data_IF_406285794800
#
_entry.id   IF_406285794800
#
_cell.length_a   1.000
_cell.length_b   1.000
_cell.length_c   1.000
_cell.angle_alpha   90.00
_cell.angle_beta   90.00
_cell.angle_gamma   90.00
#
_symmetry.space_group_name_H-M   'P 1'
#
loop_
_entity.id
_entity.type
_entity.pdbx_description
1 polymer ?
#
# COMPACT_ATOMS: atom_id res chain seq x y z
N UNK A 1 -2.34 42.22 53.81
CA UNK A 1 -2.43 40.76 52.32
C UNK A 1 -1.92 41.36 51.79
N UNK A 2 -0.61 40.98 51.32
CA UNK A 2 0.47 41.73 49.67
C UNK A 2 -0.15 40.55 48.98
N UNK A 3 -0.19 39.44 49.56
CA UNK A 3 -0.30 38.49 48.25
C UNK A 3 -1.39 37.19 47.99
N UNK A 4 -2.51 37.05 47.61
CA UNK A 4 -3.61 35.83 47.38
C UNK A 4 -3.14 34.99 46.39
N UNK A 5 -3.54 33.66 46.97
CA UNK A 5 -3.02 32.90 46.40
C UNK A 5 -4.08 32.07 45.33
N UNK A 6 -4.43 32.51 44.17
CA UNK A 6 -5.46 30.60 43.49
C UNK A 6 -4.77 30.09 43.39
N UNK A 7 -5.21 28.93 43.59
CA UNK A 7 -5.11 27.53 42.51
C UNK A 7 -5.76 27.10 41.42
N UNK A 8 -4.82 27.47 40.54
CA UNK A 8 -5.22 27.30 39.01
C UNK A 8 -4.75 25.88 38.25
N UNK A 9 -5.59 25.07 37.81
CA UNK A 9 -5.14 24.14 36.92
C UNK A 9 -4.17 24.73 36.01
N UNK A 10 -2.84 24.04 36.00
CA UNK A 10 -1.52 23.82 35.02
C UNK A 10 -1.26 22.86 34.36
N UNK A 11 -0.80 22.73 32.93
CA UNK A 11 -0.29 21.47 32.49
C UNK A 11 0.93 20.83 33.03
N UNK A 12 0.95 20.27 33.62
CA UNK A 12 2.38 19.69 33.76
C UNK A 12 3.61 19.18 33.13
N UNK A 13 3.37 19.44 32.03
CA UNK A 13 4.20 19.76 30.70
C UNK A 13 4.15 20.09 29.84
N UNK A 14 4.92 21.46 29.06
CA UNK A 14 4.41 22.35 28.41
C UNK A 14 5.34 21.58 27.12
N UNK A 15 4.68 20.59 26.38
CA UNK A 15 5.33 19.91 25.02
C UNK A 15 5.68 21.09 24.21
N UNK A 16 6.30 21.18 23.63
CA UNK A 16 7.09 22.05 22.03
C UNK A 16 7.49 20.95 20.93
N UNK A 17 6.52 21.27 20.18
CA UNK A 17 6.94 20.45 18.45
C UNK A 17 7.43 21.91 17.46
N UNK A 18 8.83 21.76 16.69
CA UNK A 18 8.61 22.20 16.02
C UNK A 18 8.79 24.08 16.77
N UNK A 19 9.66 24.16 17.84
CA UNK A 19 9.13 25.49 18.49
C UNK A 19 8.55 26.14 19.26
N UNK A 20 6.89 25.37 18.72
CA UNK A 20 5.46 26.10 18.52
C UNK A 20 5.38 25.01 20.15
N UNK A 21 4.17 26.02 20.95
CA UNK A 21 3.45 25.25 22.19
C UNK A 21 2.43 23.95 21.16
N UNK A 22 2.43 23.04 21.90
CA UNK A 22 1.99 21.20 21.48
C UNK A 22 0.96 20.60 22.38
N UNK A 23 -0.21 20.27 22.09
CA UNK A 23 -0.81 19.29 22.92
C UNK A 23 -0.81 17.87 21.98
N UNK A 24 0.21 16.91 22.28
CA UNK A 24 -0.42 15.74 21.98
C UNK A 24 -1.99 14.76 22.26
N UNK A 25 -2.40 14.61 21.56
CA UNK A 25 -4.24 14.04 21.99
C UNK A 25 -3.73 12.56 21.04
N UNK A 26 -3.79 11.61 22.47
CA UNK A 26 -3.71 10.12 21.76
C UNK A 26 -5.45 9.49 21.80
N UNK A 27 -5.64 8.88 21.19
CA UNK A 27 -6.85 8.25 21.29
C UNK A 27 -6.86 7.03 20.72
N UNK A 28 -8.19 5.96 21.10
CA UNK A 28 -8.17 4.65 20.25
C UNK A 28 -9.04 4.31 19.85
N UNK A 29 -9.30 3.38 18.34
CA UNK A 29 -10.34 3.27 17.66
C UNK A 29 -11.06 2.21 18.77
N UNK A 30 -12.32 2.57 18.84
CA UNK A 30 -13.52 1.51 19.08
C UNK A 30 -14.71 1.46 17.91
N UNK A 31 -15.24 -0.06 17.83
CA UNK A 31 -15.80 0.11 16.80
C UNK A 31 -15.58 -0.31 15.71
N UNK A 32 -16.20 -0.67 14.88
CA UNK A 32 -15.64 -0.58 13.14
C UNK A 32 -15.03 0.37 11.94
N UNK A 33 -14.64 1.46 12.97
CA UNK A 33 -14.44 2.66 12.31
C UNK A 33 -12.80 2.34 11.88
N UNK A 34 -12.62 2.76 10.36
CA UNK A 34 -11.14 2.67 9.96
C UNK A 34 -10.19 3.81 10.39
N UNK A 35 -8.95 3.67 10.47
CA UNK A 35 -8.04 4.84 10.97
C UNK A 35 -8.10 5.94 9.68
N UNK A 36 -8.19 5.23 8.65
CA UNK A 36 -8.60 6.87 7.80
C UNK A 36 -9.68 7.62 7.95
N UNK A 37 -10.63 6.93 8.22
CA UNK A 37 -12.22 7.72 8.05
C UNK A 37 -12.14 8.40 9.73
N UNK A 38 -11.22 8.40 10.82
CA UNK A 38 -11.21 8.96 11.70
C UNK A 38 -10.24 9.76 11.81
N UNK A 39 -9.19 10.02 11.06
CA UNK A 39 -8.15 11.04 10.80
C UNK A 39 -8.95 12.15 9.55
N UNK A 40 -9.35 11.78 8.95
CA UNK A 40 -10.68 12.66 8.11
C UNK A 40 -11.41 13.71 8.85
N UNK A 41 -12.17 12.81 9.86
CA UNK A 41 -13.01 13.45 10.87
C UNK A 41 -12.52 14.12 11.67
N UNK A 42 -11.29 13.86 11.77
CA UNK A 42 -10.50 14.72 13.16
C UNK A 42 -9.72 15.91 12.43
N UNK A 43 -9.38 15.87 11.18
CA UNK A 43 -8.93 17.14 10.56
C UNK A 43 -9.42 17.99 10.49
N UNK A 44 -11.20 17.41 9.99
CA UNK A 44 -11.80 18.58 9.48
C UNK A 44 -12.58 19.00 10.93
N UNK A 45 -12.88 18.42 11.95
CA UNK A 45 -13.02 19.06 13.16
C UNK A 45 -12.27 20.17 13.61
N UNK A 46 -10.76 19.42 13.87
CA UNK A 46 -9.85 20.67 14.27
C UNK A 46 -9.80 22.11 13.42
N UNK A 47 -9.89 21.59 12.21
CA UNK A 47 -9.70 23.30 11.47
C UNK A 47 -10.49 24.27 11.87
N UNK A 48 -12.45 23.06 12.15
CA UNK A 48 -13.26 23.80 12.63
C UNK A 48 -13.23 24.25 13.73
N UNK A 49 -12.63 23.72 15.00
CA UNK A 49 -12.30 24.09 16.18
C UNK A 49 -11.43 25.15 16.60
N UNK A 50 -10.12 24.74 15.88
CA UNK A 50 -8.58 25.49 15.92
C UNK A 50 -8.48 25.98 14.77
N UNK A 51 -8.74 26.70 14.02
CA UNK A 51 -8.61 27.52 12.84
C UNK A 51 -6.95 27.84 12.56
N UNK A 52 -6.14 28.35 13.04
CA UNK A 52 -5.03 28.64 13.66
C UNK A 52 -4.13 27.35 14.16
N UNK A 53 -4.26 26.33 14.45
CA UNK A 53 -3.61 25.18 14.85
C UNK A 53 -2.69 24.24 13.49
N UNK A 54 -1.75 24.09 13.72
CA UNK A 54 -1.00 23.05 12.59
C UNK A 54 -1.50 21.90 13.63
N UNK A 55 -1.50 20.59 12.81
CA UNK A 55 -2.23 19.47 13.07
C UNK A 55 -0.91 18.66 12.49
N UNK A 56 -0.54 18.01 13.19
CA UNK A 56 0.97 17.05 12.86
C UNK A 56 0.33 15.71 13.50
N UNK A 57 0.67 14.86 12.49
CA UNK A 57 0.45 13.44 12.90
C UNK A 57 1.41 12.48 12.83
N UNK A 58 1.43 11.38 14.46
CA UNK A 58 2.18 10.57 15.06
C UNK A 58 2.07 9.33 14.94
N UNK A 59 3.25 8.21 15.02
CA UNK A 59 2.78 6.93 15.11
C UNK A 59 2.31 6.51 13.62
N UNK A 60 1.28 5.42 13.91
CA UNK A 60 0.39 4.90 12.72
C UNK A 60 -0.54 5.75 11.80
N UNK A 61 -0.61 6.93 12.49
CA UNK A 61 -1.84 7.94 11.51
C UNK A 61 -0.86 8.62 10.67
N UNK A 62 0.52 8.84 11.11
CA UNK A 62 2.17 9.55 10.13
C UNK A 62 2.15 8.58 9.40
N UNK A 63 2.44 7.61 9.39
CA UNK A 63 2.65 6.06 8.56
C UNK A 63 1.70 5.97 7.16
N UNK A 64 0.52 5.82 7.73
CA UNK A 64 -1.19 6.01 6.65
C UNK A 64 -1.02 6.94 5.48
N UNK A 65 -0.87 8.21 6.29
CA UNK A 65 -0.39 9.75 5.59
C UNK A 65 0.77 9.55 4.57
N UNK A 66 1.74 9.25 5.22
CA UNK A 66 2.92 9.62 3.90
C UNK A 66 3.42 8.69 3.32
N UNK A 67 3.23 7.11 3.97
CA UNK A 67 3.55 6.34 3.05
C UNK A 67 2.57 5.61 1.59
N UNK A 68 1.46 6.36 2.26
CA UNK A 68 -0.25 6.00 0.95
C UNK A 68 0.91 6.36 -0.44
N UNK A 69 1.45 7.66 -0.49
CA UNK A 69 1.80 8.03 -1.87
C UNK A 69 3.09 7.91 -2.36
N UNK A 70 4.09 7.38 -1.50
CA UNK A 70 5.40 7.05 -1.76
C UNK A 70 5.17 5.83 -2.17
N UNK A 71 4.66 4.89 -1.57
CA UNK A 71 4.33 3.44 -1.86
C UNK A 71 3.72 3.45 -3.54
N UNK A 72 2.71 4.22 -3.95
CA UNK A 72 2.42 4.47 -5.06
C UNK A 72 3.18 4.80 -6.26
N UNK A 73 4.19 5.55 -5.80
CA UNK A 73 5.42 5.98 -6.69
C UNK A 73 6.09 4.66 -6.93
N UNK A 74 6.45 4.27 -5.86
CA UNK A 74 7.57 2.93 -5.83
C UNK A 74 7.07 1.90 -6.30
N UNK A 75 5.82 1.75 -6.32
CA UNK A 75 5.08 0.13 -6.94
C UNK A 75 5.14 0.59 -8.69
N UNK A 76 4.77 1.65 -9.19
CA UNK A 76 4.93 2.15 -10.63
C UNK A 76 5.98 2.14 -10.84
N UNK A 77 6.60 2.99 -10.37
CA UNK A 77 8.38 2.49 -10.69
C UNK A 77 8.90 1.02 -10.65
N UNK A 78 8.73 0.24 -9.94
CA UNK A 78 8.84 -1.00 -9.68
C UNK A 78 8.54 -1.44 -10.66
N UNK A 79 7.30 -1.51 -11.21
CA UNK A 79 6.17 -2.58 -12.62
C UNK A 79 7.20 -1.63 -13.52
N UNK A 80 7.22 -0.51 -13.89
CA UNK A 80 8.18 0.01 -15.31
C UNK A 80 9.33 -0.84 -15.78
N UNK A 81 10.68 -0.79 -14.18
CA UNK A 81 11.82 -1.48 -14.02
C UNK A 81 11.39 -2.65 -14.51
N UNK A 82 10.58 -3.66 -13.92
CA UNK A 82 9.81 -5.06 -13.95
C UNK A 82 9.97 -5.45 -15.55
N UNK A 83 8.45 -4.50 -16.17
CA UNK A 83 8.19 -4.33 -17.80
C UNK A 83 9.86 -4.63 -18.48
N UNK A 84 10.01 -3.56 -18.25
CA UNK A 84 11.78 -2.96 -18.45
C UNK A 84 13.02 -4.65 -18.82
N UNK A 85 13.08 -5.12 -17.54
CA UNK A 85 13.36 -6.24 -17.01
C UNK A 85 13.01 -7.07 -18.00
N UNK A 86 11.98 -7.41 -18.16
CA UNK A 86 11.78 -8.65 -18.87
C UNK A 86 11.72 -8.65 -20.26
N UNK A 87 11.25 -7.41 -20.71
CA UNK A 87 11.58 -6.75 -21.88
C UNK A 87 12.98 -7.55 -22.31
N UNK A 88 13.75 -6.93 -21.63
CA UNK A 88 15.72 -7.28 -22.27
C UNK A 88 15.77 -8.70 -22.29
N UNK A 89 15.02 -9.22 -21.31
CA UNK A 89 14.65 -10.67 -21.20
C UNK A 89 14.56 -11.82 -22.17
N UNK A 90 12.93 -11.47 -22.18
CA UNK A 90 12.49 -11.87 -23.90
C UNK A 90 13.02 -11.34 -25.28
N UNK A 91 13.64 -10.24 -25.50
CA UNK A 91 14.45 -9.48 -26.18
C UNK A 91 12.78 -9.31 -27.15
N UNK A 92 12.03 -8.91 -26.71
CA UNK A 92 10.12 -8.90 -26.97
C UNK A 92 9.61 -8.15 -26.21
N UNK A 93 8.89 -6.84 -26.89
CA UNK A 93 8.26 -6.24 -25.63
C UNK A 93 6.37 -7.02 -25.38
N UNK A 94 6.19 -8.15 -26.37
CA UNK A 94 4.76 -8.19 -26.56
C UNK A 94 4.78 -9.58 -25.32
N UNK A 95 5.49 -10.49 -24.96
CA UNK A 95 5.81 -11.21 -23.69
C UNK A 95 5.50 -10.41 -22.49
N UNK A 96 6.71 -9.88 -22.09
CA UNK A 96 6.25 -8.76 -21.19
C UNK A 96 4.77 -8.37 -20.92
N UNK A 97 4.40 -7.26 -21.66
CA UNK A 97 2.78 -7.17 -21.91
C UNK A 97 1.33 -8.40 -21.59
N UNK A 98 1.98 -9.47 -21.98
CA UNK A 98 1.10 -10.64 -21.39
C UNK A 98 1.37 -11.00 -20.37
N UNK A 99 3.08 -10.92 -19.74
CA UNK A 99 2.51 -11.04 -18.25
C UNK A 99 2.30 -9.91 -17.59
N UNK A 100 2.43 -8.67 -17.44
CA UNK A 100 2.12 -7.64 -17.22
C UNK A 100 0.15 -7.66 -16.75
N UNK A 101 -0.53 -8.21 -17.99
CA UNK A 101 -1.90 -8.28 -17.51
C UNK A 101 -2.09 -9.00 -16.31
N UNK A 102 -1.78 -10.12 -15.80
CA UNK A 102 -1.99 -11.10 -14.65
C UNK A 102 -1.72 -10.05 -13.49
N UNK A 103 -1.00 -8.56 -13.23
CA UNK A 103 -0.83 -7.51 -12.39
C UNK A 103 -2.52 -7.70 -12.07
N UNK A 104 -3.36 -6.54 -13.04
CA UNK A 104 -4.33 -6.37 -12.19
C UNK A 104 -5.24 -7.18 -12.30
N UNK A 105 -5.75 -8.55 -12.64
CA UNK A 105 -6.26 -9.61 -12.17
C UNK A 105 -5.41 -10.34 -10.64
N UNK A 106 -4.41 -10.00 -10.55
CA UNK A 106 -3.71 -10.43 -9.14
C UNK A 106 -4.29 -9.13 -8.10
N UNK A 107 -3.77 -7.98 -8.60
CA UNK A 107 -4.85 -6.88 -7.64
C UNK A 107 -6.31 -7.15 -7.01
N UNK A 108 -7.19 -7.46 -8.28
CA UNK A 108 -8.40 -7.37 -8.23
C UNK A 108 -8.99 -8.36 -7.32
N UNK A 109 -8.51 -10.11 -7.38
CA UNK A 109 -8.11 -10.90 -6.52
C UNK A 109 -8.03 -10.65 -5.10
N UNK A 110 -7.12 -10.05 -4.94
CA UNK A 110 -6.55 -9.26 -3.54
C UNK A 110 -7.24 -8.77 -2.74
N UNK A 111 -8.26 -7.63 -3.43
CA UNK A 111 -9.10 -6.31 -3.09
C UNK A 111 -10.51 -7.65 -2.87
N UNK A 112 -10.84 -8.62 -3.70
CA UNK A 112 -12.07 -9.19 -3.30
C UNK A 112 -12.15 -9.96 -2.40
N UNK A 113 -10.34 -10.42 -1.91
CA UNK A 113 -10.40 -11.04 -0.60
C UNK A 113 -10.38 -10.31 0.45
N UNK A 114 -9.62 -9.01 0.73
CA UNK A 114 -10.11 -8.18 1.68
C UNK A 114 -11.40 -8.02 2.47
N UNK A 115 -12.16 -7.62 1.26
CA UNK A 115 -13.77 -7.39 0.80
C UNK A 115 -14.51 -8.63 1.62
N UNK A 116 -13.90 -9.50 1.20
CA UNK A 116 -15.03 -10.99 1.89
C UNK A 116 -14.54 -11.30 3.13
N UNK A 117 -13.47 -10.71 3.88
CA UNK A 117 -12.76 -11.11 5.63
C UNK A 117 -12.97 -9.91 5.84
N UNK A 118 -13.94 -8.55 4.99
CA UNK A 118 -14.49 -7.89 6.28
C UNK A 118 -13.00 -6.86 6.85
N UNK A 119 -11.73 -7.39 5.83
CA UNK A 119 -10.76 -6.81 6.53
C UNK A 119 -10.49 -4.95 6.37
N UNK A 120 -9.95 -4.33 6.74
CA UNK A 120 -9.66 -3.11 6.59
C UNK A 120 -8.10 -2.92 5.47
N UNK A 121 -8.42 -1.76 4.86
CA UNK A 121 -7.08 -1.42 4.11
C UNK A 121 -6.24 -0.99 4.68
N UNK A 122 -5.29 -1.15 4.75
CA UNK A 122 -4.10 -0.34 5.84
C UNK A 122 -2.38 -1.33 5.32
N UNK A 123 -1.34 -0.65 5.77
CA UNK A 123 0.06 -0.74 5.38
C UNK A 123 0.11 -1.89 5.14
N UNK A 124 -0.21 -2.79 6.05
CA UNK A 124 -0.11 -4.32 6.12
C UNK A 124 -0.88 -5.08 4.60
N UNK A 125 -1.93 -4.65 4.62
CA UNK A 125 -2.93 -5.27 3.05
C UNK A 125 -2.16 -4.87 1.89
N UNK A 126 -1.42 -3.46 2.27
CA UNK A 126 -0.98 -2.84 0.76
C UNK A 126 0.37 -3.31 0.00
N UNK A 127 1.38 -3.47 1.86
CA UNK A 127 2.18 -4.55 1.28
C UNK A 127 1.57 -6.04 1.16
N UNK A 128 0.91 -6.50 1.49
CA UNK A 128 0.84 -8.03 0.90
C UNK A 128 -0.18 -8.28 -0.63
N UNK A 129 -0.29 -7.24 -1.23
CA UNK A 129 -0.94 -6.95 -2.34
C UNK A 129 0.40 -6.59 -3.31
N UNK A 130 1.69 -5.97 -2.92
CA UNK A 130 2.41 -6.14 -3.58
C UNK A 130 3.43 -6.79 -3.88
N UNK A 131 3.67 -8.31 -2.94
CA UNK A 131 3.69 -9.37 -2.87
C UNK A 131 3.22 -10.16 -3.65
N UNK A 132 1.94 -10.34 -3.31
CA UNK A 132 1.24 -11.21 -4.19
C UNK A 132 1.01 -11.15 -5.82
N UNK A 133 1.56 -9.66 -6.40
CA UNK A 133 1.93 -9.05 -7.41
C UNK A 133 3.16 -9.81 -8.04
N UNK A 134 4.23 -9.82 -7.14
CA UNK A 134 5.48 -10.11 -7.40
C UNK A 134 5.47 -11.93 -7.29
N UNK A 135 4.73 -12.39 -6.37
CA UNK A 135 4.85 -13.67 -6.33
C UNK A 135 3.29 -14.47 -8.08
N UNK A 136 2.51 -13.97 -8.43
CA UNK A 136 2.12 -13.77 -9.39
C UNK A 136 2.55 -13.56 -10.97
N UNK A 137 3.34 -12.58 -11.39
CA UNK A 137 4.37 -12.00 -12.02
C UNK A 137 5.17 -13.20 -12.24
N UNK A 138 5.92 -13.48 -11.34
CA UNK A 138 7.06 -14.34 -11.24
C UNK A 138 6.21 -16.39 -11.92
N UNK A 139 5.26 -16.71 -11.27
CA UNK A 139 4.68 -17.76 -11.95
C UNK A 139 4.64 -17.67 -13.31
N UNK A 140 4.07 -16.07 -13.53
CA UNK A 140 3.77 -16.02 -15.24
C UNK A 140 4.56 -15.97 -15.79
N UNK A 141 5.99 -15.76 -16.11
CA UNK A 141 7.20 -15.80 -16.25
C UNK A 141 7.34 -16.93 -16.46
N UNK A 142 7.63 -17.87 -15.77
CA UNK A 142 7.96 -19.23 -15.63
C UNK A 142 6.99 -19.86 -16.32
N UNK A 143 6.01 -19.57 -16.68
CA UNK A 143 4.79 -20.17 -17.66
C UNK A 143 5.23 -19.89 -19.52
N UNK A 144 5.54 -18.79 -19.61
CA UNK A 144 5.38 -17.97 -20.56
C UNK A 144 7.09 -18.56 -21.22
N UNK A 145 7.95 -18.10 -20.27
CA UNK A 145 9.27 -18.70 -20.85
C UNK A 145 9.23 -20.32 -20.97
N UNK A 146 8.96 -21.05 -20.35
CA UNK A 146 8.78 -22.70 -20.88
C UNK A 146 7.78 -23.00 -22.14
N UNK A 147 6.82 -22.42 -22.00
CA UNK A 147 6.09 -22.34 -23.42
C UNK A 147 6.36 -21.53 -24.73
N UNK A 148 7.55 -20.44 -24.47
CA UNK A 148 8.24 -20.48 -25.77
C UNK A 148 9.25 -21.52 -25.84
N UNK A 149 9.77 -21.75 -24.84
CA UNK A 149 10.75 -23.05 -25.59
C UNK A 149 10.34 -24.42 -26.37
N UNK A 150 9.31 -24.53 -25.70
CA UNK A 150 8.18 -25.45 -26.19
C UNK A 150 7.67 -25.14 -27.90
N UNK A 151 7.30 -24.31 -28.36
CA UNK A 151 7.09 -23.60 -29.15
C UNK A 151 8.59 -23.69 -30.50
N UNK A 152 9.49 -22.80 -29.51
CA UNK A 152 11.11 -23.51 -30.52
C UNK A 152 11.43 -24.30 -30.95
N UNK A 153 10.92 -25.88 -29.87
CA UNK A 153 10.91 -27.35 -30.07
C UNK A 153 9.72 -27.54 -31.20
N UNK A 154 9.08 -26.43 -31.55
CA UNK A 154 8.18 -27.44 -33.05
C UNK A 154 6.89 -27.48 -32.02
N UNK A 155 6.41 -27.57 -31.01
CA UNK A 155 4.85 -27.13 -30.86
C UNK A 155 3.99 -26.48 -31.08
N UNK A 156 2.85 -26.63 -31.46
CA UNK A 156 1.70 -25.67 -31.53
C UNK A 156 1.62 -24.93 -30.50
N UNK A 157 1.40 -23.81 -30.86
CA UNK A 157 1.09 -22.91 -29.36
C UNK A 157 -0.17 -23.66 -28.09
N UNK A 158 -0.92 -23.78 -28.49
CA UNK A 158 -2.58 -24.75 -27.97
C UNK A 158 -1.32 -25.79 -26.82
N UNK A 159 -0.84 -26.66 -27.12
CA UNK A 159 -0.14 -27.46 -26.64
C UNK A 159 0.87 -27.53 -25.83
N UNK A 160 2.32 -26.02 -26.68
CA UNK A 160 2.55 -25.84 -25.60
C UNK A 160 2.52 -25.29 -24.14
N UNK A 161 1.35 -24.37 -24.12
CA UNK A 161 1.01 -23.81 -23.31
C UNK A 161 0.05 -24.48 -22.52
N UNK A 162 -0.60 -25.29 -22.51
CA UNK A 162 -1.18 -26.74 -21.78
C UNK A 162 -0.33 -27.38 -21.12
N UNK A 163 1.10 -27.99 -21.76
CA UNK A 163 2.13 -28.68 -21.01
C UNK A 163 3.06 -27.31 -20.16
N UNK A 164 3.31 -26.17 -20.58
CA UNK A 164 4.13 -25.55 -19.61
C UNK A 164 2.89 -25.18 -18.52
N UNK A 165 1.64 -25.11 -17.82
CA UNK A 165 0.68 -25.07 -17.20
C UNK A 165 1.05 -26.14 -16.52
N UNK A 166 0.98 -27.34 -16.72
CA UNK A 166 0.94 -28.83 -16.44
C UNK A 166 2.40 -29.04 -15.79
N UNK A 167 3.41 -28.60 -15.95
CA UNK A 167 4.50 -29.35 -15.78
C UNK A 167 4.67 -27.79 -14.24
N UNK A 168 4.37 -26.77 -14.37
CA UNK A 168 4.40 -25.84 -13.09
C UNK A 168 3.54 -25.57 -12.01
N UNK A 169 2.66 -26.39 -12.18
CA UNK A 169 1.47 -26.48 -11.24
C UNK A 169 1.08 -27.74 -10.75
#
# INVERSE_FOLDING_TARGET
>A
NLVEFEEVGSAKILARYDRQRAVTISARLIGDYTLAEALNYLEKTAKQVAPGAMLEWKGKSEELKETSNELFIIFILALITAFLVMAANFNSFIHPAIIMLTVPLSVFGGIIFILLFNSSINIFSQIALIILIGISTKNSILIVDWANQLRMNGKNIQSAVLEACKRRF
#
